data_IF_905418929145
#
_entry.id   IF_905418929145
#
_cell.length_a   1.000
_cell.length_b   1.000
_cell.length_c   1.000
_cell.angle_alpha   90.00
_cell.angle_beta   90.00
_cell.angle_gamma   90.00
#
_symmetry.space_group_name_H-M   'P 1'
#
loop_
_entity.id
_entity.type
_entity.pdbx_description
1 polymer ?
#
# COMPACT_ATOMS: atom_id res chain seq x y z
N UNK A 1 2.25 1.20 -1.16
CA UNK A 1 1.61 2.38 -1.50
C UNK A 1 0.14 2.46 -0.92
N UNK A 2 -0.59 1.84 -1.25
CA UNK A 2 -2.00 1.75 -0.59
C UNK A 2 -2.05 1.84 1.40
N UNK A 3 -1.21 1.46 1.48
CA UNK A 3 -0.87 1.78 3.15
C UNK A 3 -0.14 2.83 2.97
N UNK A 4 -0.14 3.60 2.66
CA UNK A 4 1.12 5.37 2.64
C UNK A 4 0.08 6.25 2.46
N UNK A 5 -0.92 5.59 1.35
CA UNK A 5 -2.13 6.62 1.72
C UNK A 5 -3.25 6.48 2.78
N UNK A 6 -3.35 5.10 3.39
CA UNK A 6 -4.01 4.79 4.25
C UNK A 6 -3.40 5.50 5.55
N UNK A 7 -2.34 5.38 5.82
CA UNK A 7 -1.16 5.53 7.02
C UNK A 7 -1.58 7.17 6.82
N UNK A 8 -1.24 8.23 5.74
CA UNK A 8 -1.78 9.64 5.87
C UNK A 8 -3.04 10.38 6.35
N UNK A 9 -3.77 8.95 5.68
CA UNK A 9 -5.11 9.01 6.30
C UNK A 9 -5.25 9.22 7.91
N UNK A 10 -4.60 8.43 7.91
CA UNK A 10 -4.81 8.03 9.63
C UNK A 10 -4.36 8.93 10.38
N UNK A 11 -2.70 9.81 9.42
CA UNK A 11 -2.15 10.37 10.46
C UNK A 11 -3.17 12.08 10.34
N UNK A 12 -3.70 12.01 9.63
CA UNK A 12 -5.01 13.31 9.57
C UNK A 12 -5.61 13.76 10.69
N UNK A 13 -6.39 12.10 10.75
CA UNK A 13 -7.62 11.43 11.88
C UNK A 13 -6.67 11.62 13.61
N UNK A 14 -5.79 11.73 13.39
CA UNK A 14 -4.98 11.36 14.63
C UNK A 14 -4.04 12.94 15.42
N UNK A 15 -5.48 13.88 14.85
CA UNK A 15 -4.97 15.06 15.39
C UNK A 15 -5.63 15.24 16.79
N UNK A 16 -4.77 15.16 18.04
CA UNK A 16 -5.83 15.26 19.47
C UNK A 16 -5.89 16.70 19.65
N UNK A 17 -7.31 17.28 19.66
CA UNK A 17 -7.69 17.91 20.50
C UNK A 17 -9.14 17.95 20.54
N UNK A 18 -9.82 16.66 21.00
CA UNK A 18 -10.77 16.79 22.11
C UNK A 18 -10.85 15.23 22.75
N UNK A 19 -9.40 14.91 23.91
CA UNK A 19 -9.40 14.37 25.23
C UNK A 19 -9.09 15.15 25.85
N UNK A 20 -9.96 16.29 26.07
CA UNK A 20 -9.88 16.46 27.40
C UNK A 20 -10.70 17.68 27.54
N UNK A 21 -11.80 16.41 28.33
CA UNK A 21 -13.47 16.74 29.18
C UNK A 21 -13.39 15.30 29.98
N UNK A 22 -12.71 15.11 31.47
CA UNK A 22 -13.55 14.12 31.64
C UNK A 22 -14.59 13.91 31.94
N UNK A 23 -15.44 12.64 32.53
CA UNK A 23 -15.55 12.37 33.83
C UNK A 23 -15.96 11.26 34.46
N UNK A 24 -15.19 10.96 35.67
CA UNK A 24 -15.61 9.60 36.46
C UNK A 24 -16.77 8.99 37.03
N UNK A 25 -17.77 9.80 36.66
CA UNK A 25 -19.26 9.35 37.26
C UNK A 25 -20.36 8.93 37.00
N UNK A 26 -19.77 7.74 36.39
CA UNK A 26 -21.10 6.96 35.69
C UNK A 26 -20.90 5.44 35.44
N UNK A 27 -20.35 4.97 36.94
CA UNK A 27 -20.48 3.52 36.99
C UNK A 27 -21.18 2.98 38.26
N UNK A 28 -22.12 3.91 38.88
CA UNK A 28 -22.46 4.18 39.77
C UNK A 28 -24.41 3.83 39.61
N UNK A 29 -24.87 3.34 39.02
CA UNK A 29 -26.31 3.90 38.63
C UNK A 29 -27.04 2.66 38.27
N UNK A 30 -26.35 1.44 38.42
CA UNK A 30 -27.47 -0.14 38.23
C UNK A 30 -28.42 0.13 39.31
N UNK A 31 -29.07 -0.09 38.75
CA UNK A 31 -30.55 -0.65 39.16
C UNK A 31 -31.84 -0.74 38.41
N UNK A 32 -32.64 -1.46 38.10
CA UNK A 32 -33.60 -1.69 37.23
C UNK A 32 -34.92 -0.92 37.53
N UNK A 33 -35.77 -0.16 36.91
CA UNK A 33 -37.24 -0.17 37.43
C UNK A 33 -37.50 0.23 35.72
N UNK A 34 -38.27 -1.47 35.14
CA UNK A 34 -39.33 -1.13 34.18
C UNK A 34 -40.16 0.14 33.77
N UNK A 35 -41.20 0.44 33.22
CA UNK A 35 -42.32 1.46 33.16
C UNK A 35 -42.67 2.76 32.54
N UNK A 36 -41.50 3.53 32.92
CA UNK A 36 -41.85 4.80 32.74
C UNK A 36 -41.13 5.84 31.71
N UNK A 37 -40.28 4.56 30.97
CA UNK A 37 -39.17 5.13 30.27
C UNK A 37 -39.62 5.91 28.85
N UNK A 38 -40.33 5.06 28.21
CA UNK A 38 -40.49 5.05 26.51
C UNK A 38 -40.82 6.60 26.09
N UNK A 39 -41.57 7.64 27.14
CA UNK A 39 -42.10 8.70 26.50
C UNK A 39 -41.07 9.53 26.65
N UNK A 40 -40.27 10.09 27.84
CA UNK A 40 -39.08 10.88 28.19
C UNK A 40 -37.47 10.40 27.29
N UNK A 41 -37.28 9.02 26.68
CA UNK A 41 -36.37 8.70 25.72
C UNK A 41 -36.64 9.43 24.45
N UNK A 42 -38.02 9.65 23.83
CA UNK A 42 -38.25 10.03 22.45
C UNK A 42 -38.03 11.32 22.55
N UNK A 43 -38.52 12.45 23.73
CA UNK A 43 -37.73 14.00 23.70
C UNK A 43 -36.46 14.11 24.06
N UNK A 44 -35.52 12.99 24.72
CA UNK A 44 -34.36 13.16 24.96
C UNK A 44 -33.74 13.12 23.78
N UNK A 45 -33.96 11.84 23.17
CA UNK A 45 -33.07 11.95 21.73
C UNK A 45 -33.35 13.04 20.77
N UNK A 46 -35.13 13.26 20.71
CA UNK A 46 -34.90 14.42 19.80
C UNK A 46 -34.78 15.93 19.69
N UNK A 47 -34.25 16.12 21.04
CA UNK A 47 -33.29 17.45 21.40
C UNK A 47 -31.43 17.14 21.85
N UNK A 48 -31.19 15.46 21.59
CA UNK A 48 -29.79 15.97 21.61
C UNK A 48 -29.36 15.41 20.17
N UNK A 49 -30.47 14.88 18.97
CA UNK A 49 -30.25 15.30 17.75
C UNK A 49 -29.59 16.37 16.63
N UNK A 50 -29.57 17.68 17.39
CA UNK A 50 -28.96 18.42 16.49
C UNK A 50 -27.78 18.96 16.53
N UNK A 51 -27.09 18.59 17.68
CA UNK A 51 -25.72 18.73 18.14
C UNK A 51 -25.32 17.22 16.94
N UNK A 52 -25.84 16.34 17.62
CA UNK A 52 -24.65 15.40 16.65
C UNK A 52 -25.49 15.63 15.10
N UNK A 53 -26.07 15.65 14.44
CA UNK A 53 -26.16 15.97 13.09
C UNK A 53 -25.12 17.41 12.93
N UNK A 54 -25.25 18.51 13.22
CA UNK A 54 -24.22 19.61 13.26
C UNK A 54 -22.95 18.77 13.03
N UNK A 55 -22.47 18.43 14.41
CA UNK A 55 -21.22 17.92 14.50
C UNK A 55 -21.01 16.80 13.22
N UNK A 56 -22.20 15.76 12.85
CA UNK A 56 -21.72 14.77 11.87
C UNK A 56 -21.46 15.69 10.50
N UNK A 57 -22.28 16.98 10.25
CA UNK A 57 -22.17 17.73 8.81
C UNK A 57 -21.01 18.27 9.38
N UNK A 58 -20.14 18.87 10.05
CA UNK A 58 -19.35 19.26 10.62
C UNK A 58 -18.19 18.50 9.86
N UNK A 59 -18.01 17.05 10.41
CA UNK A 59 -17.14 15.97 10.63
C UNK A 59 -16.86 15.63 8.78
N UNK A 60 -18.98 15.66 8.05
CA UNK A 60 -18.64 15.34 7.04
C UNK A 60 -18.10 16.34 5.71
N UNK A 61 -18.16 17.35 6.25
CA UNK A 61 -17.20 18.59 5.22
C UNK A 61 -15.87 17.95 5.29
N UNK A 62 -15.43 17.77 6.58
CA UNK A 62 -13.89 17.61 6.87
C UNK A 62 -13.70 16.52 5.89
N UNK A 63 -14.66 15.07 5.95
CA UNK A 63 -14.13 13.74 6.01
C UNK A 63 -13.89 14.08 4.22
N UNK A 64 -15.13 14.94 3.62
CA UNK A 64 -14.78 14.97 1.91
C UNK A 64 -13.91 15.46 1.59
N UNK A 65 -13.22 16.79 2.24
CA UNK A 65 -12.46 17.27 2.14
C UNK A 65 -10.95 16.56 1.70
N UNK A 66 -11.13 15.73 3.12
CA UNK A 66 -9.56 14.59 3.27
C UNK A 66 -9.79 13.59 2.04
N UNK A 67 -11.24 13.23 1.95
CA UNK A 67 -11.19 12.04 0.55
C UNK A 67 -10.84 12.97 -0.52
N UNK A 68 -11.12 14.44 -0.94
CA UNK A 68 -11.17 15.16 -2.06
C UNK A 68 -9.46 15.18 -2.31
N UNK A 69 -8.64 15.78 -0.86
CA UNK A 69 -7.38 16.05 -1.33
C UNK A 69 -6.22 14.74 -1.42
N UNK A 70 -6.82 13.39 -1.00
CA UNK A 70 -6.52 12.43 -1.36
C UNK A 70 -6.32 11.79 -2.58
N UNK A 71 -7.28 11.99 -3.31
CA UNK A 71 -7.80 12.26 -4.74
C UNK A 71 -6.87 12.27 -5.69
N UNK A 72 -6.54 14.00 -4.89
CA UNK A 72 -5.95 15.22 -5.85
C UNK A 72 -4.24 14.74 -5.91
N UNK A 73 -4.07 13.98 -5.05
CA UNK A 73 -2.37 13.63 -4.66
C UNK A 73 -2.14 12.36 -5.05
N UNK A 74 -3.58 11.29 -5.77
CA UNK A 74 -2.82 10.37 -6.42
C UNK A 74 -3.04 10.28 -7.79
N UNK A 75 -3.70 11.46 -8.04
CA UNK A 75 -3.42 12.01 -9.48
C UNK A 75 -2.31 11.39 -10.61
N UNK A 76 -1.34 12.98 -9.97
CA UNK A 76 -0.12 12.73 -10.48
C UNK A 76 0.97 11.27 -10.26
N UNK A 77 0.49 10.30 -9.49
CA UNK A 77 1.11 8.82 -9.19
C UNK A 77 0.67 8.47 -10.09
N UNK A 78 -0.71 8.05 -10.47
CA UNK A 78 -1.06 7.44 -11.62
C UNK A 78 -1.34 8.00 -12.70
N UNK A 79 -0.83 9.08 -13.13
CA UNK A 79 -1.04 9.38 -14.40
C UNK A 79 0.80 9.73 -15.01
N UNK A 80 1.90 9.73 -13.93
CA UNK A 80 3.16 9.87 -14.24
C UNK A 80 3.24 8.09 -14.93
N UNK A 81 3.03 6.83 -14.17
CA UNK A 81 3.49 5.78 -14.83
C UNK A 81 2.29 5.56 -16.48
N UNK A 82 1.18 6.27 -16.41
CA UNK A 82 0.31 5.98 -17.69
C UNK A 82 1.02 7.03 -18.79
N UNK A 83 1.43 7.57 -18.73
CA UNK A 83 2.33 8.59 -19.29
C UNK A 83 3.83 8.16 -20.27
N UNK A 84 4.32 7.18 -19.25
CA UNK A 84 5.88 6.33 -19.34
C UNK A 84 5.14 5.04 -19.85
N UNK A 85 4.27 4.50 -20.11
CA UNK A 85 3.86 3.48 -20.76
C UNK A 85 3.21 4.20 -22.14
N UNK A 86 2.87 4.75 -22.31
CA UNK A 86 2.90 5.53 -23.67
C UNK A 86 4.02 5.50 -24.40
N UNK A 87 4.99 6.04 -23.85
CA UNK A 87 6.74 6.28 -24.73
C UNK A 87 7.86 5.59 -24.51
N UNK A 88 7.48 4.55 -23.27
CA UNK A 88 8.63 3.34 -23.13
C UNK A 88 7.85 2.15 -24.00
N UNK A 89 6.98 2.00 -23.96
CA UNK A 89 6.08 0.66 -24.48
C UNK A 89 6.20 -0.35 -23.12
N UNK A 90 5.14 -1.16 -23.46
CA UNK A 90 5.07 -2.17 -22.20
C UNK A 90 6.17 -2.87 -21.66
N UNK A 91 7.04 -3.31 -22.35
CA UNK A 91 8.18 -3.87 -22.36
C UNK A 91 9.00 -3.62 -21.82
N UNK A 92 9.37 -2.44 -22.11
CA UNK A 92 10.58 -2.05 -20.89
C UNK A 92 10.33 -1.20 -20.06
N UNK A 93 8.81 -1.33 -20.00
CA UNK A 93 8.39 -0.96 -18.46
C UNK A 93 8.37 -1.30 -17.44
N UNK A 94 8.38 -2.87 -17.68
CA UNK A 94 8.52 -3.98 -16.76
C UNK A 94 9.67 -4.07 -16.44
N UNK A 95 10.74 -4.26 -17.17
CA UNK A 95 12.22 -4.52 -17.27
C UNK A 95 13.06 -3.44 -16.22
N UNK A 96 12.47 -1.87 -16.59
CA UNK A 96 13.39 -0.83 -16.55
C UNK A 96 13.24 -0.69 -14.62
N UNK A 97 11.48 -1.08 -14.01
CA UNK A 97 11.75 -0.40 -12.63
C UNK A 97 11.73 -1.65 -12.06
N UNK A 98 12.19 -2.88 -12.30
CA UNK A 98 12.41 -3.67 -11.48
C UNK A 98 13.93 -3.87 -11.39
N UNK A 99 14.44 -3.57 -12.32
CA UNK A 99 16.05 -3.42 -12.14
C UNK A 99 16.32 -2.37 -11.47
N UNK A 100 15.82 -0.89 -11.46
CA UNK A 100 15.83 -0.46 -10.49
C UNK A 100 15.45 -0.99 -8.75
N UNK A 101 14.99 -1.47 -8.49
CA UNK A 101 14.16 -2.18 -7.71
C UNK A 101 15.40 -3.01 -7.10
N UNK A 102 16.08 -3.77 -7.54
CA UNK A 102 17.27 -4.35 -7.31
C UNK A 102 18.39 -3.75 -6.99
N UNK A 103 18.82 -2.48 -7.43
CA UNK A 103 19.69 -1.69 -6.97
C UNK A 103 19.38 -1.33 -5.94
N UNK A 104 18.02 -0.68 -5.67
CA UNK A 104 17.69 -0.01 -4.72
C UNK A 104 17.51 -1.00 -3.64
N UNK A 105 17.67 -2.19 -3.33
CA UNK A 105 17.90 -3.30 -2.27
C UNK A 105 18.65 -3.30 -1.97
N UNK A 106 19.79 -3.51 -3.02
CA UNK A 106 21.21 -3.35 -2.52
C UNK A 106 21.58 -2.32 -1.87
N UNK A 107 21.52 -0.89 -2.16
CA UNK A 107 21.65 0.24 -1.42
C UNK A 107 20.85 0.51 -0.28
N UNK A 108 19.51 -0.22 0.28
CA UNK A 108 19.12 -0.44 1.34
C UNK A 108 20.06 -1.41 2.13
N UNK A 109 20.24 -2.57 1.55
CA UNK A 109 20.94 -3.47 2.60
C UNK A 109 22.48 -3.22 3.02
N UNK A 110 23.36 -2.36 1.97
CA UNK A 110 24.59 -1.70 2.48
C UNK A 110 24.21 -0.85 3.37
N UNK A 111 23.53 0.44 3.24
CA UNK A 111 23.26 1.49 4.48
C UNK A 111 22.59 1.17 5.19
N UNK A 112 22.26 -0.12 5.63
CA UNK A 112 21.86 -0.59 6.59
C UNK A 112 22.96 -1.42 7.55
N UNK A 113 23.48 -2.23 7.14
CA UNK A 113 24.92 -3.13 7.44
C UNK A 113 26.31 -2.18 7.71
N UNK A 114 26.25 -1.15 7.17
CA UNK A 114 27.04 0.00 7.37
C UNK A 114 27.19 1.37 8.33
N UNK A 115 25.62 1.07 8.93
CA UNK A 115 24.79 2.24 10.07
C UNK A 115 24.53 3.95 9.22
N UNK A 116 24.69 3.45 7.29
CA UNK A 116 24.25 4.96 7.21
C UNK A 116 23.19 5.54 6.91
N UNK A 117 22.70 5.32 7.91
CA UNK A 117 20.88 6.14 7.23
C UNK A 117 20.15 6.92 6.35
N UNK A 118 21.14 8.22 5.91
CA UNK A 118 20.99 8.45 4.96
C UNK A 118 21.04 7.44 3.57
N UNK A 119 21.91 6.91 3.05
CA UNK A 119 21.84 5.78 2.51
C UNK A 119 20.83 4.85 2.45
N UNK A 120 20.27 4.38 3.37
CA UNK A 120 19.16 3.53 3.43
C UNK A 120 17.58 4.59 3.53
N UNK A 121 17.75 5.62 3.46
CA UNK A 121 16.62 6.19 3.66
C UNK A 121 16.46 6.59 1.68
N UNK A 122 17.35 7.13 1.34
CA UNK A 122 17.35 6.92 -0.33
C UNK A 122 17.32 5.57 -1.15
N UNK A 123 17.92 4.39 -0.70
CA UNK A 123 17.68 3.26 -1.05
C UNK A 123 15.89 3.01 -0.82
N UNK A 124 15.30 3.06 0.19
CA UNK A 124 13.94 2.85 0.16
C UNK A 124 13.12 3.99 -0.23
N UNK A 125 13.40 5.32 -0.33
CA UNK A 125 12.54 5.97 -1.37
C UNK A 125 12.61 5.59 -3.11
N UNK A 126 13.75 5.29 -3.15
CA UNK A 126 14.02 4.58 -4.72
C UNK A 126 13.25 3.49 -5.01
N UNK A 127 13.48 1.69 -3.89
CA UNK A 127 12.65 1.15 -4.46
C UNK A 127 10.94 1.44 -4.47
N UNK A 128 10.51 2.18 -3.56
CA UNK A 128 8.84 2.47 -3.50
C UNK A 128 8.65 3.15 -4.74
N UNK A 129 9.53 4.28 -5.20
CA UNK A 129 9.13 5.18 -6.24
C UNK A 129 9.43 4.22 -7.46
N UNK A 130 10.07 3.35 -8.02
CA UNK A 130 10.39 1.94 -8.85
C UNK A 130 9.06 1.66 -8.57
N UNK A 131 8.91 0.21 -7.67
CA UNK A 131 7.64 -0.06 -7.40
C UNK A 131 6.24 0.39 -7.80
N UNK A 132 6.07 1.62 -7.64
CA UNK A 132 4.81 2.69 -7.79
C UNK A 132 4.89 2.81 -9.64
N UNK A 133 6.10 3.31 -10.29
CA UNK A 133 5.90 3.32 -11.52
C UNK A 133 5.59 1.96 -12.17
N UNK A 134 6.22 0.48 -11.54
CA UNK A 134 6.36 -0.36 -12.13
C UNK A 134 5.51 -1.10 -12.11
N UNK A 135 5.25 -2.20 -10.52
CA UNK A 135 4.53 -3.02 -10.42
C UNK A 135 3.31 -2.76 -10.09
N UNK A 136 2.86 -1.19 -9.88
CA UNK A 136 1.64 -0.92 -9.64
C UNK A 136 0.65 -1.03 -10.68
N UNK A 137 0.70 -0.03 -11.88
CA UNK A 137 -0.20 0.01 -13.12
C UNK A 137 0.14 -0.68 -14.42
N UNK A 138 1.59 -1.31 -14.54
CA UNK A 138 1.93 -1.81 -15.55
C UNK A 138 1.61 -3.31 -15.97
N UNK A 139 1.76 -3.80 -14.69
CA UNK A 139 1.04 -5.27 -14.63
C UNK A 139 -0.48 -5.50 -14.64
N UNK A 140 -1.10 -4.18 -14.50
CA UNK A 140 -2.92 -4.52 -14.82
C UNK A 140 -2.92 -3.94 -16.08
N UNK A 141 -1.93 -3.33 -17.03
CA UNK A 141 -1.84 -2.80 -18.16
C UNK A 141 -1.52 -4.19 -18.89
N UNK A 142 -0.38 -4.73 -18.66
CA UNK A 142 0.26 -5.59 -19.24
C UNK A 142 -0.91 -7.30 -19.21
N UNK A 143 -1.47 -7.56 -18.59
CA UNK A 143 -2.76 -8.47 -18.34
C UNK A 143 -3.46 -8.28 -19.65
N UNK A 144 -3.72 -7.49 -19.78
CA UNK A 144 -4.78 -7.89 -21.57
C UNK A 144 -3.91 -7.85 -22.97
N UNK A 145 -2.79 -7.30 -22.49
CA UNK A 145 -2.10 -7.48 -23.82
C UNK A 145 -1.23 -8.89 -23.86
N UNK A 146 -1.35 -9.51 -23.01
CA UNK A 146 -1.19 -10.92 -23.08
C UNK A 146 -1.62 -12.09 -23.19
N UNK A 147 -2.73 -11.45 -22.45
CA UNK A 147 -3.44 -12.74 -22.26
C UNK A 147 -4.85 -12.80 -23.10
N UNK A 148 -5.28 -14.21 -23.56
CA UNK A 148 -6.56 -14.06 -24.54
C UNK A 148 -8.00 -13.45 -23.97
N UNK A 149 -8.89 -12.82 -24.42
CA UNK A 149 -9.84 -11.61 -24.01
C UNK A 149 -10.67 -13.09 -23.14
N UNK A 150 -10.52 -13.97 -23.63
CA UNK A 150 -11.91 -15.25 -22.87
C UNK A 150 -10.87 -15.58 -21.31
N UNK A 151 -9.82 -15.86 -20.92
CA UNK A 151 -9.23 -16.07 -20.18
C UNK A 151 -8.79 -14.58 -19.24
N UNK A 152 -9.01 -13.54 -19.80
CA UNK A 152 -8.39 -12.56 -19.68
C UNK A 152 -9.11 -12.17 -17.47
N UNK A 153 -10.26 -12.69 -17.21
CA UNK A 153 -10.95 -12.27 -16.24
C UNK A 153 -10.62 -13.47 -15.46
N UNK A 154 -10.35 -14.77 -15.65
CA UNK A 154 -9.46 -15.92 -14.86
C UNK A 154 -8.06 -15.47 -14.60
N UNK A 155 -7.61 -14.69 -15.02
CA UNK A 155 -6.45 -14.85 -14.66
C UNK A 155 -5.79 -14.12 -13.55
N UNK A 156 -6.87 -12.42 -14.33
CA UNK A 156 -7.01 -11.52 -13.28
C UNK A 156 -7.25 -12.06 -11.45
N UNK A 157 -8.47 -13.03 -11.61
CA UNK A 157 -8.81 -13.08 -10.23
C UNK A 157 -7.74 -14.34 -9.44
N UNK A 158 -6.69 -14.96 -10.20
CA UNK A 158 -6.03 -15.37 -9.87
C UNK A 158 -4.72 -14.98 -9.38
N UNK A 159 -4.24 -13.89 -10.27
CA UNK A 159 -3.26 -12.95 -10.21
C UNK A 159 -3.08 -11.78 -8.97
N UNK A 160 -4.88 -11.62 -8.93
CA UNK A 160 -5.12 -10.51 -7.11
C UNK A 160 -5.19 -12.00 -6.40
N UNK A 161 -6.06 -12.63 -6.19
CA UNK A 161 -5.53 -13.62 -5.24
C UNK A 161 -3.74 -14.36 -4.04
N UNK A 162 -3.26 -14.49 -5.50
CA UNK A 162 -1.79 -14.83 -5.53
C UNK A 162 -1.14 -13.39 -4.86
N UNK A 163 -1.58 -12.44 -4.95
CA UNK A 163 -0.73 -10.62 -4.21
C UNK A 163 -1.57 -10.53 -3.31
N UNK A 164 -2.80 -10.64 -2.70
CA UNK A 164 -3.35 -10.76 -1.39
C UNK A 164 -2.61 -11.57 -0.30
N UNK A 165 -2.21 -12.94 -0.93
CA UNK A 165 -1.62 -14.41 -0.29
C UNK A 165 -0.20 -13.88 0.00
N UNK A 166 0.62 -13.29 -1.15
CA UNK A 166 2.05 -12.74 -0.83
C UNK A 166 2.30 -11.89 -0.29
N UNK A 167 1.45 -10.80 -0.05
CA UNK A 167 1.26 -9.69 0.66
C UNK A 167 1.15 -10.03 2.27
N UNK A 168 0.27 -10.92 2.52
CA UNK A 168 -0.27 -11.30 3.81
C UNK A 168 1.36 -12.17 4.30
N UNK A 169 1.48 -12.96 3.77
CA UNK A 169 2.82 -14.15 3.66
C UNK A 169 4.28 -12.91 4.38
N UNK A 170 3.74 -12.23 3.37
CA UNK A 170 5.50 -11.29 3.37
C UNK A 170 4.81 -10.54 5.20
N UNK A 171 4.22 -9.98 5.06
CA UNK A 171 3.50 -9.09 6.22
C UNK A 171 3.59 -10.00 7.18
N UNK A 172 3.58 -11.38 7.49
CA UNK A 172 4.17 -12.50 8.59
C UNK A 172 5.58 -12.81 8.92
N UNK A 173 5.91 -12.96 7.50
CA UNK A 173 7.27 -13.73 6.87
C UNK A 173 8.59 -12.97 7.02
N UNK A 174 7.96 -11.67 7.04
CA UNK A 174 9.34 -10.31 7.26
C UNK A 174 10.43 -10.49 8.32
N UNK A 175 9.97 -9.81 9.19
CA UNK A 175 10.09 -10.08 11.10
C UNK A 175 10.72 -11.05 11.11
N UNK A 176 10.22 -12.75 11.34
CA UNK A 176 10.92 -13.82 11.73
C UNK A 176 12.20 -14.43 11.00
N UNK A 177 12.01 -13.44 9.59
CA UNK A 177 13.50 -13.82 8.70
C UNK A 177 14.78 -12.73 8.81
N UNK A 178 14.10 -11.70 9.11
CA UNK A 178 15.04 -10.47 9.52
C UNK A 178 15.87 -10.97 10.96
N UNK A 179 14.68 -11.13 12.13
CA UNK A 179 15.72 -11.62 12.74
C UNK A 179 16.32 -13.60 12.99
N UNK A 180 16.01 -13.92 12.11
CA UNK A 180 16.97 -15.08 11.57
C UNK A 180 18.27 -14.90 11.36
N UNK A 181 18.28 -13.94 10.16
CA UNK A 181 18.98 -13.90 9.87
C UNK A 181 20.05 -12.82 10.12
N UNK A 182 19.67 -11.58 11.16
CA UNK A 182 20.20 -10.84 11.85
C UNK A 182 21.26 -11.21 12.58
N UNK A 183 20.99 -13.24 13.23
CA UNK A 183 21.44 -13.38 14.43
C UNK A 183 21.95 -12.70 15.79
N UNK A 184 20.65 -11.82 15.97
CA UNK A 184 20.67 -10.53 17.06
C UNK A 184 21.94 -9.79 17.30
N UNK A 185 22.43 -9.76 15.87
CA UNK A 185 23.55 -8.02 15.75
C UNK A 185 22.85 -7.02 15.01
N UNK A 186 23.00 -6.24 15.19
CA UNK A 186 22.70 -5.38 14.99
C UNK A 186 23.10 -4.61 13.03
N UNK A 187 24.48 -4.78 13.03
CA UNK A 187 25.16 -4.85 12.05
C UNK A 187 24.57 -5.44 10.76
N UNK A 188 24.04 -6.51 10.74
CA UNK A 188 23.62 -7.97 10.25
C UNK A 188 22.21 -7.81 9.84
N UNK A 189 21.12 -6.94 10.38
CA UNK A 189 20.23 -6.81 10.26
C UNK A 189 19.92 -6.48 8.60
N UNK A 190 20.70 -5.68 7.56
CA UNK A 190 20.77 -5.76 6.57
C UNK A 190 20.38 -6.98 5.42
N UNK A 191 20.85 -7.96 5.86
CA UNK A 191 20.89 -9.22 5.37
C UNK A 191 19.58 -9.72 4.34
N UNK A 192 18.24 -9.33 5.01
CA UNK A 192 17.55 -9.95 4.22
C UNK A 192 16.90 -9.21 3.47
N UNK A 193 17.90 -7.68 3.27
CA UNK A 193 17.40 -7.06 1.50
C UNK A 193 18.62 -7.48 0.51
N UNK A 194 19.59 -8.68 0.74
CA UNK A 194 20.03 -8.93 0.21
C UNK A 194 19.57 -10.32 -0.69
N UNK A 195 18.86 -11.22 0.22
CA UNK A 195 18.25 -12.45 0.19
C UNK A 195 16.66 -11.23 -1.02
N UNK A 196 16.57 -10.36 -0.96
CA UNK A 196 15.01 -9.70 -1.57
C UNK A 196 15.62 -8.96 -3.17
N UNK A 197 17.01 -8.54 -2.87
CA UNK A 197 17.45 -7.99 -4.20
C UNK A 197 18.15 -9.19 -4.93
N UNK A 198 18.28 -10.09 -4.88
CA UNK A 198 18.42 -11.79 -5.38
C UNK A 198 16.94 -11.59 -5.98
N UNK A 199 16.26 -12.12 -4.96
CA UNK A 199 15.21 -11.93 -5.51
C UNK A 199 14.08 -11.85 -6.78
N UNK A 200 14.45 -9.44 -6.72
CA UNK A 200 14.44 -8.64 -7.34
C UNK A 200 15.12 -9.54 -8.85
N UNK A 201 16.82 -9.70 -8.63
CA UNK A 201 17.34 -9.64 -10.00
C UNK A 201 16.84 -10.94 -10.82
N UNK A 202 16.61 -12.22 -10.03
CA UNK A 202 15.89 -13.18 -10.62
C UNK A 202 14.58 -13.02 -11.70
N UNK A 203 13.54 -12.01 -11.21
CA UNK A 203 12.48 -11.49 -10.71
C UNK A 203 12.83 -10.87 -12.55
N UNK A 204 13.96 -10.07 -12.27
CA UNK A 204 13.87 -8.82 -13.89
C UNK A 204 14.73 -9.91 -15.00
N UNK A 205 15.41 -11.21 -14.18
CA UNK A 205 15.90 -11.90 -15.29
C UNK A 205 14.85 -12.82 -16.25
N UNK A 206 13.72 -13.19 -15.34
CA UNK A 206 12.81 -14.18 -15.58
C UNK A 206 12.10 -13.23 -16.58
N UNK A 207 11.72 -11.96 -16.31
CA UNK A 207 10.81 -10.93 -17.06
C UNK A 207 11.63 -10.99 -18.81
N UNK A 208 12.99 -10.46 -18.65
CA UNK A 208 13.53 -10.07 -19.57
C UNK A 208 13.54 -11.24 -20.62
N UNK A 209 13.88 -12.66 -19.86
CA UNK A 209 13.74 -13.95 -21.12
C UNK A 209 12.39 -13.97 -21.67
N UNK A 210 11.44 -14.21 -20.57
CA UNK A 210 10.16 -14.47 -20.75
C UNK A 210 9.62 -13.57 -22.09
N UNK A 211 10.04 -11.94 -21.93
CA UNK A 211 9.64 -11.31 -23.06
C UNK A 211 10.41 -11.71 -24.19
N UNK A 212 11.93 -11.30 -23.96
CA UNK A 212 12.51 -12.18 -25.81
C UNK A 212 11.85 -13.30 -26.04
N UNK A 213 10.93 -13.88 -25.55
CA UNK A 213 10.64 -15.49 -25.93
C UNK A 213 9.11 -14.88 -26.95
N UNK A 214 8.59 -14.44 -26.04
CA UNK A 214 7.23 -13.88 -26.54
C UNK A 214 7.98 -12.91 -27.89
N UNK A 215 8.55 -11.95 -28.37
CA UNK A 215 8.93 -11.23 -28.90
C UNK A 215 9.39 -12.09 -30.22
N UNK A 216 10.66 -13.11 -30.15
CA UNK A 216 10.87 -14.10 -31.18
C UNK A 216 9.11 -15.00 -31.97
N UNK A 217 8.29 -14.70 -31.17
CA UNK A 217 7.22 -15.87 -31.54
C UNK A 217 6.02 -15.31 -32.43
N UNK A 218 5.82 -13.58 -32.04
CA UNK A 218 5.41 -12.79 -33.17
C UNK A 218 6.00 -12.88 -33.87
N UNK A 219 7.04 -12.35 -34.15
CA UNK A 219 8.28 -12.21 -35.65
C UNK A 219 8.31 -13.16 -36.49
N UNK A 220 7.86 -14.65 -35.65
CA UNK A 220 7.74 -15.70 -36.81
C UNK A 220 6.86 -15.84 -37.11
N UNK A 221 5.40 -15.38 -36.57
CA UNK A 221 4.04 -15.45 -37.23
C UNK A 221 3.80 -14.47 -38.21
N UNK A 222 4.54 -13.66 -38.34
CA UNK A 222 4.20 -12.33 -39.43
C UNK A 222 5.25 -12.79 -40.70
#
# INVERSE_FOLDING_TARGET
MLALIQLAGSLLVKNPLVESQGDPELEALLEPSEEVGTLTIKGLFQSREPDVRNACECSEGNSRLMALIVILNKLPITILPAFLIERLGSRRLLVLPTSIMCFAALLLAFGINTNAAGLSIIGIILFVVAFSVGLGPVTWVVLPEVMPSHALNAAGSVGLALNWILNFAMGVAFLPIQQALSGGVESKEGNVFFILSVTCAIAAFAIGTTFKRYDRRIAVVQ
#
